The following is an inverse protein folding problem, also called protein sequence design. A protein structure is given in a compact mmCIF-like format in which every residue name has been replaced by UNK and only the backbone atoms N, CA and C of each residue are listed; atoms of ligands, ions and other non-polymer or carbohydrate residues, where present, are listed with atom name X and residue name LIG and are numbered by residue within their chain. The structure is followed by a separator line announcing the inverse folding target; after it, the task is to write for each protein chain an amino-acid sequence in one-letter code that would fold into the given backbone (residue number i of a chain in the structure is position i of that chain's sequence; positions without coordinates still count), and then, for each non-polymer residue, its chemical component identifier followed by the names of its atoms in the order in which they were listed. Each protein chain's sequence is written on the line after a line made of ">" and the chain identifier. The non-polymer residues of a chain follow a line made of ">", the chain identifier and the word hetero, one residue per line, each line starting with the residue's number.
data_IF_008290294602
#
_entry.id   IF_008290294602
#
_cell.length_a   1.000
_cell.length_b   1.000
_cell.length_c   1.000
_cell.angle_alpha   90.00
_cell.angle_beta   90.00
_cell.angle_gamma   90.00
#
_symmetry.space_group_name_H-M   'P 1'
#
loop_
_entity.id
_entity.type
_entity.pdbx_description
1 polymer ?
#
# COMPACT_ATOMS: atom_id res chain seq x y z
N UNK A 1 11.68 -14.59 -22.78
CA UNK A 1 12.23 -14.34 -21.17
C UNK A 1 11.18 -14.23 -20.26
N UNK A 2 11.89 -14.25 -19.16
CA UNK A 2 10.24 -13.86 -17.91
C UNK A 2 10.16 -12.55 -17.82
N UNK A 3 9.05 -11.95 -17.64
CA UNK A 3 8.46 -10.56 -17.45
C UNK A 3 8.03 -10.66 -16.02
N UNK A 4 8.35 -10.03 -14.94
CA UNK A 4 7.77 -9.82 -13.55
C UNK A 4 7.41 -8.59 -13.46
N UNK A 5 5.72 -8.74 -13.89
CA UNK A 5 4.77 -7.27 -14.14
C UNK A 5 4.04 -7.29 -13.08
N UNK A 6 4.36 -7.87 -11.69
CA UNK A 6 3.76 -7.62 -10.34
C UNK A 6 3.97 -6.99 -8.83
N UNK A 7 4.36 -6.12 -9.40
CA UNK A 7 5.42 -5.68 -8.47
C UNK A 7 4.49 -4.82 -7.02
N UNK A 8 3.06 -4.87 -7.66
CA UNK A 8 2.33 -4.06 -6.25
C UNK A 8 2.04 -5.28 -6.04
N UNK A 9 1.74 -6.32 -6.15
CA UNK A 9 1.76 -7.74 -5.17
C UNK A 9 3.09 -7.92 -4.05
N UNK A 10 3.88 -7.95 -5.04
CA UNK A 10 5.38 -7.61 -3.70
C UNK A 10 6.34 -7.66 -4.85
N UNK A 11 7.45 -6.95 -3.81
CA UNK A 11 9.21 -7.18 -4.53
C UNK A 11 10.14 -7.70 -4.88
N UNK A 12 10.79 -7.98 -5.42
CA UNK A 12 12.13 -9.04 -4.96
C UNK A 12 13.45 -8.05 -4.25
N UNK A 13 13.71 -8.61 -2.81
CA UNK A 13 14.49 -7.98 -2.03
C UNK A 13 15.61 -7.73 -2.99
N UNK A 14 16.76 -6.67 -2.80
CA UNK A 14 17.71 -6.48 -3.22
C UNK A 14 19.24 -7.28 -2.33
N UNK A 15 20.00 -7.19 -3.20
CA UNK A 15 21.25 -7.71 -2.60
C UNK A 15 21.46 -7.70 -1.34
N UNK A 16 21.96 -6.43 -1.40
CA UNK A 16 21.81 -5.33 -0.09
C UNK A 16 20.86 -5.69 1.38
N UNK A 17 19.84 -6.26 0.56
CA UNK A 17 18.69 -6.54 1.87
C UNK A 17 18.62 -7.55 1.89
N UNK A 18 19.33 -8.93 1.25
CA UNK A 18 19.27 -9.93 1.47
C UNK A 18 20.47 -10.51 2.76
N UNK A 19 21.74 -9.23 2.38
CA UNK A 19 22.68 -9.16 3.06
C UNK A 19 23.02 -8.99 4.53
N UNK A 20 21.89 -7.57 4.60
CA UNK A 20 21.82 -7.40 5.86
C UNK A 20 20.36 -7.93 6.80
N UNK A 21 19.60 -8.86 6.20
CA UNK A 21 18.54 -9.83 6.58
C UNK A 21 19.50 -11.18 7.45
N UNK A 22 20.42 -11.70 6.35
CA UNK A 22 21.56 -13.17 6.42
C UNK A 22 22.51 -12.29 8.18
N UNK A 23 23.04 -11.55 7.72
CA UNK A 23 24.02 -10.60 8.92
C UNK A 23 23.79 -11.10 10.08
N UNK A 24 22.20 -9.37 10.44
CA UNK A 24 21.11 -10.01 11.42
C UNK A 24 21.09 -11.52 12.03
N UNK A 25 21.03 -12.52 11.04
CA UNK A 25 20.17 -13.76 11.79
C UNK A 25 21.58 -14.35 12.23
N UNK A 26 22.90 -14.45 11.35
CA UNK A 26 24.22 -15.15 12.15
C UNK A 26 24.96 -14.31 13.10
N UNK A 27 24.75 -13.01 13.05
CA UNK A 27 25.74 -12.50 13.97
C UNK A 27 24.89 -11.34 14.88
N UNK A 28 23.57 -10.35 14.72
CA UNK A 28 22.57 -10.27 15.40
C UNK A 28 21.58 -10.49 15.78
N UNK A 29 21.62 -11.54 16.27
CA UNK A 29 20.40 -12.58 17.24
C UNK A 29 20.21 -12.35 18.57
N UNK A 30 20.91 -11.50 18.88
CA UNK A 30 20.56 -11.25 20.39
C UNK A 30 18.57 -10.83 20.30
N UNK A 31 18.55 -10.68 21.68
CA UNK A 31 17.24 -10.03 22.03
C UNK A 31 17.47 -8.74 22.44
N UNK A 32 17.28 -7.58 21.46
CA UNK A 32 16.99 -5.94 22.12
C UNK A 32 17.12 -5.70 23.15
N UNK A 33 15.98 -6.11 23.92
CA UNK A 33 15.43 -5.89 25.56
C UNK A 33 16.65 -6.27 26.66
N UNK A 34 17.54 -7.09 26.21
CA UNK A 34 18.56 -7.64 27.15
C UNK A 34 20.09 -6.59 27.16
N UNK A 35 20.35 -6.28 28.61
CA UNK A 35 21.57 -5.24 28.78
C UNK A 35 22.89 -5.98 28.57
N UNK A 36 23.26 -6.83 28.02
CA UNK A 36 24.32 -7.58 27.71
C UNK A 36 24.62 -7.25 26.30
N UNK A 37 26.04 -7.58 25.74
CA UNK A 37 26.69 -7.27 24.48
C UNK A 37 25.69 -7.63 23.44
N UNK A 38 25.61 -8.75 23.27
CA UNK A 38 24.35 -9.27 21.95
C UNK A 38 23.17 -8.53 22.24
N UNK A 39 22.39 -8.59 23.02
CA UNK A 39 21.40 -7.90 23.18
C UNK A 39 21.30 -5.89 22.92
N UNK A 40 22.64 -5.61 23.04
CA UNK A 40 22.65 -3.90 22.77
C UNK A 40 22.96 -4.19 21.47
N UNK A 41 23.52 -4.99 20.60
CA UNK A 41 24.08 -4.90 19.40
C UNK A 41 23.18 -5.39 18.29
N UNK A 42 22.13 -5.82 19.02
CA UNK A 42 20.72 -5.99 18.04
C UNK A 42 19.40 -4.86 18.49
N UNK A 43 19.83 -4.23 19.55
CA UNK A 43 19.22 -3.35 19.36
C UNK A 43 20.03 -1.82 19.00
N UNK A 44 20.72 -1.83 18.70
CA UNK A 44 21.07 -0.75 17.95
C UNK A 44 21.16 -0.88 16.24
N UNK A 45 21.12 -2.38 16.03
CA UNK A 45 20.91 -2.73 14.64
C UNK A 45 18.83 -1.81 14.10
N UNK A 46 18.45 -2.24 15.37
CA UNK A 46 16.57 -1.54 15.06
C UNK A 46 16.92 -0.29 14.83
N UNK A 47 17.90 0.40 16.24
CA UNK A 47 17.29 1.85 15.98
C UNK A 47 18.46 2.41 14.99
N UNK A 48 19.30 2.55 14.29
CA UNK A 48 19.82 2.29 13.26
C UNK A 48 18.92 2.27 11.58
N UNK A 49 18.30 1.04 11.67
CA UNK A 49 17.10 0.90 10.69
C UNK A 49 15.78 1.91 10.44
N UNK A 50 15.55 2.10 12.34
CA UNK A 50 14.34 3.11 12.63
C UNK A 50 14.95 4.08 11.81
N UNK A 51 16.23 5.01 12.08
CA UNK A 51 16.43 6.04 11.54
C UNK A 51 16.54 6.08 10.00
N UNK A 52 16.73 5.05 9.49
CA UNK A 52 16.98 4.77 7.77
C UNK A 52 15.16 5.02 7.13
N UNK A 53 14.55 4.40 7.94
CA UNK A 53 13.17 4.45 7.80
C UNK A 53 12.06 5.51 8.08
N UNK A 54 12.86 6.63 9.06
CA UNK A 54 12.32 7.68 9.48
C UNK A 54 12.71 8.67 8.76
N UNK A 55 14.13 8.69 7.85
CA UNK A 55 14.46 9.83 6.83
C UNK A 55 13.70 9.34 5.77
N UNK A 56 13.16 7.77 5.24
CA UNK A 56 12.48 7.75 3.85
C UNK A 56 11.43 8.32 3.68
N UNK A 57 10.42 8.61 4.91
CA UNK A 57 9.13 8.82 4.96
C UNK A 57 9.49 10.65 5.39
N UNK A 58 10.46 11.30 5.84
CA UNK A 58 10.62 12.98 6.35
C UNK A 58 10.25 13.10 7.76
N UNK A 59 10.16 11.46 8.51
CA UNK A 59 9.71 11.51 10.14
C UNK A 59 11.08 11.93 11.34
N UNK A 60 10.63 11.70 12.27
CA UNK A 60 11.60 11.29 13.10
C UNK A 60 11.64 10.00 13.73
N UNK A 61 12.71 9.60 14.09
CA UNK A 61 12.80 8.10 14.72
C UNK A 61 11.52 7.07 15.30
N UNK A 62 11.45 8.17 16.99
CA UNK A 62 10.24 7.54 18.20
C UNK A 62 9.34 7.72 16.91
N UNK A 63 8.79 8.60 15.77
CA UNK A 63 7.37 8.40 15.03
C UNK A 63 7.25 7.18 14.30
N UNK A 64 8.12 6.46 14.18
CA UNK A 64 7.94 5.42 13.47
C UNK A 64 7.71 3.82 14.80
N UNK A 65 6.92 2.75 14.20
CA UNK A 65 6.27 1.90 15.12
C UNK A 65 6.28 0.69 13.78
N UNK A 66 7.68 -0.27 14.25
CA UNK A 66 7.36 -1.55 13.85
C UNK A 66 6.21 -2.31 13.74
N UNK A 67 5.83 -3.20 12.47
CA UNK A 67 4.87 -3.86 12.98
C UNK A 67 5.30 -5.26 11.81
N UNK A 68 4.20 -6.60 11.54
CA UNK A 68 5.01 -7.59 11.19
C UNK A 68 4.79 -7.57 9.53
N UNK A 69 3.94 -6.21 9.08
CA UNK A 69 3.22 -5.77 7.50
C UNK A 69 2.34 -4.68 7.69
N UNK A 70 1.81 -4.17 6.33
CA UNK A 70 0.71 -3.12 6.37
C UNK A 70 -0.18 -3.64 6.73
N UNK A 71 -0.84 -4.96 7.13
CA UNK A 71 -1.99 -4.78 7.34
C UNK A 71 -2.22 -5.36 9.25
N UNK A 72 -1.35 -5.47 9.69
CA UNK A 72 -0.80 -4.98 11.55
C UNK A 72 -1.06 -3.77 11.27
N UNK A 73 0.10 -3.10 10.68
CA UNK A 73 0.04 -1.46 10.66
C UNK A 73 -1.08 -0.56 10.30
N UNK A 74 -1.89 -0.99 8.92
CA UNK A 74 -3.37 -0.44 8.97
C UNK A 74 -4.63 -0.84 10.38
N UNK A 75 -4.35 -2.19 10.88
CA UNK A 75 -5.29 -2.52 11.92
C UNK A 75 -4.73 -1.38 12.97
N UNK A 76 -3.17 -1.83 13.61
CA UNK A 76 -3.00 -0.80 14.85
C UNK A 76 -3.77 0.54 14.80
N UNK A 77 -3.36 1.47 12.97
CA UNK A 77 -4.11 2.54 12.71
C UNK A 77 -5.77 2.97 13.17
N UNK A 78 -6.29 2.09 13.05
CA UNK A 78 -7.64 2.01 12.55
C UNK A 78 -8.16 1.56 13.98
N UNK A 79 -8.06 0.39 14.60
CA UNK A 79 -8.81 -0.10 15.84
C UNK A 79 -7.68 0.98 16.86
N UNK A 80 -6.53 0.95 16.83
CA UNK A 80 -5.50 1.38 18.08
C UNK A 80 -6.19 2.92 17.93
N UNK A 81 -6.63 3.71 16.68
CA UNK A 81 -7.33 5.12 17.36
C UNK A 81 -8.36 5.23 17.72
N UNK A 82 -9.26 4.45 17.46
CA UNK A 82 -10.89 4.08 18.04
C UNK A 82 -10.49 3.50 19.45
N UNK A 83 -9.73 2.74 19.97
CA UNK A 83 -9.33 2.58 21.26
C UNK A 83 -9.07 3.63 22.14
N UNK A 84 -7.89 4.64 21.45
CA UNK A 84 -7.24 5.17 22.50
C UNK A 84 -8.05 6.53 22.75
N UNK A 85 -9.16 7.15 21.70
CA UNK A 85 -9.77 8.08 21.82
C UNK A 85 -11.10 7.32 23.07
N UNK A 86 -11.37 6.25 22.90
CA UNK A 86 -12.25 5.79 23.85
C UNK A 86 -12.11 5.83 25.26
N UNK A 87 -10.34 5.16 25.53
CA UNK A 87 -9.88 5.58 27.16
C UNK A 87 -9.77 6.97 27.23
N UNK A 88 -9.38 8.06 26.20
CA UNK A 88 -9.59 9.36 26.82
C UNK A 88 -10.50 10.00 26.97
N UNK A 89 -11.94 9.33 27.04
CA UNK A 89 -12.93 9.71 27.56
C UNK A 89 -14.18 10.28 26.41
N UNK A 90 -13.54 9.89 25.00
CA UNK A 90 -14.09 10.66 23.49
C UNK A 90 -15.03 9.23 22.77
N UNK A 91 -15.81 8.45 24.23
CA UNK A 91 -16.65 7.34 23.77
C UNK A 91 -17.68 7.95 22.42
N UNK A 92 -18.33 8.77 22.16
CA UNK A 92 -18.76 9.57 21.23
C UNK A 92 -18.27 9.33 20.18
N UNK A 93 -17.00 9.22 19.65
CA UNK A 93 -16.01 9.07 18.60
C UNK A 93 -16.64 7.42 17.94
N UNK A 94 -17.27 6.82 17.07
CA UNK A 94 -17.40 6.00 16.97
C UNK A 94 -17.69 5.59 15.37
N UNK A 95 -17.35 6.98 14.13
CA UNK A 95 -17.43 6.65 12.82
C UNK A 95 -16.15 7.02 12.27
N UNK A 96 -16.24 5.39 11.21
CA UNK A 96 -14.97 5.51 10.65
C UNK A 96 -15.29 6.14 9.09
N UNK A 97 -14.49 6.42 8.16
CA UNK A 97 -14.95 7.05 7.44
C UNK A 97 -13.91 6.61 6.42
N UNK A 98 -14.18 5.81 5.75
CA UNK A 98 -13.11 4.98 4.18
C UNK A 98 -13.76 5.11 2.75
N UNK A 99 -12.70 4.52 2.27
CA UNK A 99 -13.30 4.29 0.54
C UNK A 99 -13.34 2.61 0.10
N UNK A 100 -14.63 2.45 -0.75
CA UNK A 100 -14.66 1.19 -1.25
C UNK A 100 -13.35 0.52 -1.62
N UNK A 101 -12.67 1.65 -2.17
CA UNK A 101 -11.67 1.13 -3.17
C UNK A 101 -10.09 0.77 -2.53
N UNK A 102 -10.23 0.91 -0.86
CA UNK A 102 -9.23 0.49 -0.24
C UNK A 102 -8.60 -0.68 -0.26
N UNK A 103 -7.59 -1.19 0.07
CA UNK A 103 -7.37 -2.35 0.44
C UNK A 103 -7.69 -3.22 0.67
N UNK A 104 -7.92 -4.15 1.21
CA UNK A 104 -8.13 -4.93 2.10
C UNK A 104 -8.60 -5.17 3.56
N UNK A 105 -7.06 -5.05 3.79
CA UNK A 105 -6.23 -4.46 5.40
C UNK A 105 -7.50 -3.77 5.83
N UNK A 106 -7.57 -2.29 4.69
CA UNK A 106 -8.57 -1.18 5.80
C UNK A 106 -9.82 -1.34 5.70
N UNK A 107 -10.45 -1.93 4.57
CA UNK A 107 -11.86 -2.11 4.32
C UNK A 107 -11.99 -3.35 5.36
N UNK A 108 -11.28 -3.99 5.08
CA UNK A 108 -12.35 -5.20 6.12
C UNK A 108 -11.94 -5.26 7.78
N UNK A 109 -10.71 -3.98 7.79
CA UNK A 109 -10.43 -3.98 9.62
C UNK A 109 -11.57 -3.09 9.73
N UNK A 110 -12.25 -1.66 9.04
CA UNK A 110 -13.69 -0.85 9.38
C UNK A 110 -14.83 -1.73 9.03
N UNK A 111 -14.95 -2.81 8.27
CA UNK A 111 -16.03 -3.56 8.23
C UNK A 111 -16.43 -4.72 9.76
N UNK A 112 -15.18 -5.49 9.80
CA UNK A 112 -15.21 -6.12 10.97
C UNK A 112 -15.28 -5.41 12.29
N UNK A 113 -14.90 -3.85 12.46
CA UNK A 113 -15.41 -3.59 13.70
C UNK A 113 -16.84 -2.82 13.76
N UNK A 114 -17.15 -2.76 12.53
CA UNK A 114 -18.92 -2.61 12.52
C UNK A 114 -19.53 -3.40 12.88
N UNK A 115 -19.21 -4.79 12.08
CA UNK A 115 -20.07 -6.14 12.45
C UNK A 115 -20.38 -5.99 14.32
N UNK A 116 -19.14 -6.07 14.86
CA UNK A 116 -19.09 -6.35 16.33
C UNK A 116 -18.99 -5.00 17.02
N UNK A 117 -20.23 -3.99 15.98
CA UNK A 117 -20.74 -3.09 16.71
C UNK A 117 -19.96 -2.04 17.62
N UNK A 118 -18.86 -2.34 17.30
CA UNK A 118 -17.63 -1.20 17.92
C UNK A 118 -17.56 0.30 17.39
N UNK A 119 -17.76 0.04 16.14
CA UNK A 119 -18.02 1.23 15.09
C UNK A 119 -18.97 1.39 14.04
N UNK A 120 -19.15 2.52 13.83
CA UNK A 120 -19.87 2.83 11.95
C UNK A 120 -19.20 3.30 10.92
N UNK A 121 -19.03 2.76 9.76
CA UNK A 121 -18.55 2.90 8.69
C UNK A 121 -19.35 4.12 7.92
N UNK A 122 -18.90 5.10 7.47
CA UNK A 122 -19.49 5.88 6.55
C UNK A 122 -18.65 6.26 5.05
N UNK A 123 -18.81 5.43 4.24
CA UNK A 123 -18.14 5.28 2.85
C UNK A 123 -18.41 6.68 1.99
N UNK A 124 -17.27 6.74 2.10
CA UNK A 124 -17.13 8.26 1.07
C UNK A 124 -16.85 7.80 -0.13
N UNK A 125 -17.49 8.70 -1.36
CA UNK A 125 -17.74 8.31 -2.59
C UNK A 125 -16.43 8.66 -3.39
N UNK A 126 -16.34 8.37 -5.00
CA UNK A 126 -15.15 8.32 -5.80
C UNK A 126 -15.95 8.62 -7.09
N UNK A 127 -15.27 9.45 -7.88
CA UNK A 127 -15.30 8.93 -9.23
C UNK A 127 -14.72 7.70 -10.21
N UNK A 128 -15.56 7.65 -11.38
CA UNK A 128 -14.76 6.57 -11.74
C UNK A 128 -13.58 6.63 -12.38
N UNK A 129 -12.84 7.63 -12.08
CA UNK A 129 -10.91 7.29 -12.08
C UNK A 129 -10.45 7.15 -10.79
N UNK A 130 -11.19 6.79 -9.98
CA UNK A 130 -11.24 6.37 -8.43
C UNK A 130 -10.76 7.34 -7.40
N UNK A 131 -10.71 8.72 -8.28
CA UNK A 131 -10.45 9.81 -6.85
C UNK A 131 -11.86 9.95 -5.70
N UNK A 132 -10.95 10.45 -4.33
CA UNK A 132 -12.07 10.53 -3.65
C UNK A 132 -12.85 11.63 -3.89
N UNK A 133 -14.29 11.69 -3.57
CA UNK A 133 -15.08 12.88 -3.51
C UNK A 133 -14.94 13.75 -2.50
N UNK A 134 -14.12 15.17 -2.54
CA UNK A 134 -13.70 15.83 -1.63
C UNK A 134 -14.89 16.37 -0.86
N UNK A 135 -16.19 16.85 -1.98
CA UNK A 135 -17.41 17.44 -1.93
C UNK A 135 -18.27 16.62 -0.85
N UNK A 136 -18.16 15.43 -1.06
CA UNK A 136 -18.98 14.16 -0.22
C UNK A 136 -17.87 14.07 1.48
N UNK A 137 -17.25 14.43 1.31
CA UNK A 137 -15.97 14.22 2.37
C UNK A 137 -16.38 15.86 3.72
N UNK A 138 -16.18 16.94 2.79
CA UNK A 138 -16.38 18.18 3.58
C UNK A 138 -17.81 17.84 3.65
N UNK A 139 -19.42 17.62 3.03
CA UNK A 139 -20.10 17.27 3.91
C UNK A 139 -20.33 16.23 5.31
N UNK A 140 -19.66 15.10 4.77
CA UNK A 140 -19.51 14.48 6.06
C UNK A 140 -18.76 14.64 7.26
N UNK A 141 -18.04 16.10 7.32
CA UNK A 141 -17.26 16.36 8.48
C UNK A 141 -18.19 17.91 8.67
N UNK A 142 -18.80 18.26 8.16
CA UNK A 142 -19.64 19.28 8.75
C UNK A 142 -20.66 18.46 9.44
N UNK A 143 -20.99 17.70 9.02
CA UNK A 143 -22.40 17.00 9.59
C UNK A 143 -21.58 16.07 11.34
N UNK A 144 -20.68 15.54 10.90
CA UNK A 144 -20.04 14.31 11.66
C UNK A 144 -19.35 14.67 12.56
N UNK A 145 -18.59 15.52 11.93
CA UNK A 145 -17.27 15.64 12.95
C UNK A 145 -16.73 15.22 14.21
N UNK A 146 -17.88 15.72 15.73
CA UNK A 146 -17.62 15.18 17.03
C UNK A 146 -17.74 13.64 16.86
N UNK A 147 -18.58 12.87 16.03
CA UNK A 147 -18.33 11.46 15.66
C UNK A 147 -17.63 10.81 15.40
N UNK A 148 -16.66 11.08 14.14
CA UNK A 148 -15.67 10.55 13.20
C UNK A 148 -14.49 10.39 14.24
N UNK A 149 -14.19 9.49 14.42
CA UNK A 149 -12.99 8.79 15.17
C UNK A 149 -11.75 8.43 14.11
N UNK A 150 -11.85 8.79 12.74
CA UNK A 150 -10.91 8.22 11.52
C UNK A 150 -11.71 8.48 10.30
N UNK A 151 -10.91 9.47 10.02
CA UNK A 151 -11.06 9.04 8.21
C UNK A 151 -9.39 8.13 7.21
N UNK A 152 -9.87 7.57 7.02
CA UNK A 152 -9.01 6.75 6.26
C UNK A 152 -8.83 6.51 4.85
N UNK A 153 -7.92 6.76 3.91
CA UNK A 153 -8.13 6.93 2.88
C UNK A 153 -6.75 6.90 2.39
N UNK A 154 -6.50 5.69 1.47
CA UNK A 154 -4.77 5.14 0.86
C UNK A 154 -4.07 6.55 0.13
N UNK A 155 -2.65 6.44 -0.17
CA UNK A 155 -2.09 7.57 -0.80
C UNK A 155 -2.38 7.09 -2.28
N UNK A 156 -2.28 5.76 -2.58
CA UNK A 156 -2.50 5.20 -3.94
C UNK A 156 -2.73 4.10 -4.19
N UNK A 157 -3.91 4.19 -5.17
CA UNK A 157 -4.62 2.59 -5.22
C UNK A 157 -3.50 1.38 -5.90
N UNK A 158 -3.76 0.39 -5.21
CA UNK A 158 -2.74 -0.92 -5.73
C UNK A 158 -3.00 -1.53 -7.05
N UNK A 159 -4.60 -0.93 -7.31
CA UNK A 159 -4.84 -2.04 -8.54
C UNK A 159 -4.81 -0.91 -9.84
N UNK A 160 -5.18 -0.30 -9.57
CA UNK A 160 -5.38 1.16 -10.99
C UNK A 160 -4.09 2.33 -10.69
N UNK A 161 -3.36 1.95 -9.54
CA UNK A 161 -2.39 3.52 -9.17
C UNK A 161 -3.27 4.42 -8.97
N UNK A 162 -3.92 4.79 -9.40
CA UNK A 162 -4.70 6.32 -9.02
C UNK A 162 -4.26 6.76 -7.59
N UNK A 163 -3.94 7.64 -7.53
CA UNK A 163 -3.34 8.64 -5.92
C UNK A 163 -4.31 9.73 -5.64
N UNK A 164 -4.24 9.69 -4.93
CA UNK A 164 -5.04 10.18 -3.65
C UNK A 164 -4.78 11.55 -3.72
N UNK A 165 -5.55 12.87 -3.21
CA UNK A 165 -5.59 13.67 -3.09
C UNK A 165 -4.84 14.30 -1.30
N UNK A 166 -4.06 13.26 -0.97
CA UNK A 166 -3.85 13.26 0.63
C UNK A 166 -3.48 14.63 1.40
N UNK A 167 -2.85 15.70 0.65
CA UNK A 167 -2.72 17.07 1.54
C UNK A 167 -4.15 18.23 1.46
N UNK A 168 -4.89 17.35 0.69
CA UNK A 168 -6.64 18.15 0.65
C UNK A 168 -7.45 17.52 1.77
N UNK A 169 -7.61 15.60 1.58
CA UNK A 169 -8.38 15.46 2.56
C UNK A 169 -7.66 15.96 3.95
N UNK A 170 -6.40 15.72 3.90
CA UNK A 170 -5.61 16.09 5.42
C UNK A 170 -6.43 17.16 5.95
N UNK A 171 -6.17 18.19 4.93
CA UNK A 171 -6.41 19.12 5.36
C UNK A 171 -8.03 20.21 5.68
N UNK A 172 -8.67 18.97 4.83
CA UNK A 172 -9.89 19.11 5.50
C UNK A 172 -10.06 18.28 7.04
N UNK A 173 -9.61 17.24 7.22
CA UNK A 173 -9.77 16.71 8.44
C UNK A 173 -8.97 17.69 9.54
N UNK A 174 -8.12 18.17 9.13
CA UNK A 174 -7.07 18.91 10.54
C UNK A 174 -8.05 20.37 10.82
N UNK A 175 -9.03 21.00 9.79
CA UNK A 175 -9.75 22.29 10.12
C UNK A 175 -10.53 21.88 11.12
N UNK A 176 -11.26 20.56 10.90
CA UNK A 176 -12.26 20.01 11.95
C UNK A 176 -12.10 19.44 13.08
N UNK A 177 -10.90 18.70 13.43
CA UNK A 177 -9.81 18.51 14.35
C UNK A 177 -10.72 16.88 13.90
N UNK A 178 -10.22 16.16 13.41
CA UNK A 178 -10.62 14.82 12.73
C UNK A 178 -9.06 14.24 12.65
N UNK A 179 -8.79 12.87 13.21
CA UNK A 179 -8.04 11.97 12.75
C UNK A 179 -7.95 11.71 11.26
N UNK A 180 -6.33 11.61 10.73
CA UNK A 180 -6.61 11.48 9.17
C UNK A 180 -5.31 10.06 9.06
N UNK A 181 -5.73 8.60 8.35
CA UNK A 181 -5.21 7.69 7.94
C UNK A 181 -5.01 7.78 6.98
N UNK A 182 -3.24 7.38 5.96
CA UNK A 182 -3.54 7.26 4.85
C UNK A 182 -2.63 5.47 5.03
N UNK A 183 -3.08 4.97 4.13
CA UNK A 183 -2.35 3.29 3.34
C UNK A 183 -1.34 3.82 2.67
N UNK A 184 -0.38 4.06 3.15
CA UNK A 184 0.80 4.70 2.19
C UNK A 184 1.58 3.87 1.87
N UNK A 185 1.14 2.78 1.71
CA UNK A 185 2.04 1.15 1.07
C UNK A 185 2.35 0.96 -0.59
N UNK A 186 1.71 2.06 -0.95
CA UNK A 186 1.95 1.83 -2.59
C UNK A 186 2.65 2.75 -3.03
N UNK A 187 3.10 4.04 -1.59
CA UNK A 187 3.87 5.21 -2.26
C UNK A 187 5.36 5.28 -0.91
N UNK A 188 5.18 4.90 -0.45
CA UNK A 188 6.66 4.49 0.72
C UNK A 188 7.34 4.07 -0.27
N UNK A 189 8.83 4.49 -0.75
CA UNK A 189 10.21 4.01 -1.08
C UNK A 189 9.66 4.00 -2.87
N UNK A 190 9.12 4.26 -3.38
CA UNK A 190 8.14 4.74 -4.90
C UNK A 190 7.99 6.27 -5.06
N UNK A 191 7.65 7.09 -4.30
CA UNK A 191 7.51 8.36 -4.16
C UNK A 191 8.15 9.05 -2.95
N UNK A 192 8.55 10.39 -3.68
CA UNK A 192 9.20 11.24 -2.31
C UNK A 192 7.87 11.29 -1.00
N UNK A 193 8.33 11.01 0.18
CA UNK A 193 7.45 11.51 1.19
C UNK A 193 8.19 12.10 2.30
N UNK A 194 7.30 13.29 2.75
CA UNK A 194 7.29 14.31 4.05
C UNK A 194 6.09 14.46 5.03
N UNK A 195 6.14 13.14 5.57
CA UNK A 195 5.09 12.91 6.73
C UNK A 195 4.86 14.36 7.44
N UNK A 196 5.83 14.81 8.01
CA UNK A 196 6.08 15.91 9.10
C UNK A 196 5.32 16.95 8.43
N UNK A 197 5.61 17.77 6.99
CA UNK A 197 5.02 18.28 6.79
C UNK A 197 3.81 18.12 6.16
N UNK A 198 2.83 17.04 5.84
CA UNK A 198 1.59 16.58 5.20
C UNK A 198 0.66 16.62 6.33
N UNK A 199 -0.50 17.37 6.15
CA UNK A 199 -1.71 17.31 7.11
C UNK A 199 -2.10 15.82 7.59
N UNK A 200 -1.22 14.37 7.85
CA UNK A 200 -1.54 13.51 7.97
C UNK A 200 -1.13 13.10 9.78
N UNK A 201 -2.35 11.94 10.45
CA UNK A 201 -1.86 11.91 11.46
C UNK A 201 -1.54 10.55 11.83
N UNK A 202 -1.60 9.70 11.16
CA UNK A 202 -0.79 8.18 10.55
C UNK A 202 -0.78 7.57 9.22
N UNK A 203 0.27 6.86 8.92
CA UNK A 203 0.55 6.36 7.60
C UNK A 203 0.93 4.96 7.70
N UNK A 204 0.37 3.96 7.16
CA UNK A 204 0.72 2.69 7.06
C UNK A 204 1.55 1.94 6.05
N UNK A 205 2.59 1.11 6.12
CA UNK A 205 3.59 0.88 4.85
C UNK A 205 4.09 -0.34 5.56
N UNK A 206 4.49 -1.18 4.22
CA UNK A 206 5.26 -2.73 4.49
C UNK A 206 6.73 -2.95 3.69
N UNK A 207 7.49 -3.23 3.78
CA UNK A 207 8.69 -3.08 3.25
C UNK A 207 8.73 -3.89 2.15
N UNK A 208 8.27 -4.93 1.51
CA UNK A 208 8.16 -5.87 0.27
C UNK A 208 7.93 -5.43 -0.68
N UNK A 209 7.01 -4.04 -0.78
CA UNK A 209 6.73 -3.04 -1.70
C UNK A 209 7.90 -2.29 -2.59
N UNK A 210 8.50 -2.06 -1.51
CA UNK A 210 9.87 -1.18 -2.01
C UNK A 210 11.15 -1.99 -1.67
N UNK A 211 11.20 -3.11 -2.45
CA UNK A 211 12.45 -4.46 -1.88
C UNK A 211 12.87 -4.71 -1.18
N UNK A 212 11.88 -4.58 0.11
CA UNK A 212 12.06 -5.25 1.80
C UNK A 212 11.64 -6.60 1.73
N UNK A 213 12.24 -7.15 3.18
CA UNK A 213 11.65 -8.41 3.69
C UNK A 213 10.04 -7.98 3.52
N UNK A 214 9.62 -9.73 3.39
CA UNK A 214 8.21 -10.06 3.48
C UNK A 214 8.18 -10.04 5.31
N UNK A 215 6.81 -9.54 6.08
CA UNK A 215 6.96 -10.37 7.30
C UNK A 215 8.01 -8.80 8.22
N UNK A 216 8.30 -7.49 7.66
CA UNK A 216 8.14 -6.60 8.31
C UNK A 216 7.25 -5.32 7.46
N UNK A 217 6.44 -4.27 8.65
CA UNK A 217 5.98 -3.24 7.82
C UNK A 217 6.07 -2.11 9.03
N UNK A 218 5.74 -0.87 8.73
CA UNK A 218 5.78 -0.02 10.11
C UNK A 218 4.48 0.89 10.07
N UNK A 219 3.99 1.59 11.12
CA UNK A 219 3.21 2.46 11.15
C UNK A 219 3.70 3.43 11.78
N UNK A 220 3.73 4.79 10.63
CA UNK A 220 4.12 6.32 11.06
C UNK A 220 3.36 6.69 12.48
N UNK A 221 3.42 7.10 13.66
CA UNK A 221 2.56 7.89 14.13
C UNK A 221 3.27 9.50 14.46
N UNK A 222 2.33 10.21 14.30
CA UNK A 222 2.89 11.47 14.35
C UNK A 222 2.91 11.64 15.80
N UNK A 223 3.99 12.75 16.27
CA UNK A 223 4.43 13.19 17.51
C UNK A 223 3.26 13.72 18.10
N UNK A 224 2.46 13.17 19.55
CA UNK A 224 1.06 13.65 20.03
C UNK A 224 -0.12 12.83 19.69
N UNK A 225 0.21 12.12 18.91
CA UNK A 225 -1.00 10.83 18.23
C UNK A 225 -1.07 9.90 19.09
N UNK A 226 -1.96 9.88 19.91
CA UNK A 226 -1.93 8.11 20.47
C UNK A 226 -3.06 7.04 19.31
N UNK A 227 -2.28 6.05 20.00
CA UNK A 227 -2.61 4.54 19.45
C UNK A 227 -3.16 3.80 20.53
N UNK A 228 -3.79 2.87 20.65
CA UNK A 228 -4.17 2.20 21.82
C UNK A 228 -3.16 0.51 21.06
N UNK A 229 -2.10 -0.15 21.70
CA UNK A 229 -1.47 -1.25 21.41
C UNK A 229 -2.81 -2.41 21.19
N UNK A 230 -2.40 -3.05 19.76
CA UNK A 230 -3.15 -4.06 19.47
C UNK A 230 -2.50 -5.14 19.23
N UNK A 231 -1.38 -5.82 19.64
CA UNK A 231 -0.45 -6.60 19.82
C UNK A 231 -0.08 -5.94 21.43
N UNK A 232 -0.62 -6.59 22.78
CA UNK A 232 -0.30 -6.25 23.81
C UNK A 232 0.51 -7.44 24.39
N UNK A 233 1.90 -6.65 25.09
CA UNK A 233 2.55 -7.43 25.15
C UNK A 233 3.73 -6.51 26.63
N UNK A 234 5.19 -6.56 26.17
CA UNK A 234 6.07 -6.18 26.80
C UNK A 234 6.42 -4.59 26.68
N UNK A 235 7.25 -3.85 27.13
CA UNK A 235 7.09 -2.17 26.23
C UNK A 235 7.93 -2.33 25.17
N UNK A 236 7.97 -2.94 24.05
CA UNK A 236 8.63 -2.77 22.91
C UNK A 236 8.14 -1.89 21.83
N UNK A 237 8.41 -1.40 21.56
CA UNK A 237 7.93 -0.06 19.77
C UNK A 237 7.38 0.81 20.59
N UNK A 238 7.80 1.57 22.26
CA UNK A 238 7.65 2.24 23.22
C UNK A 238 6.06 2.16 23.79
N UNK A 239 5.49 0.79 24.20
CA UNK A 239 4.08 0.52 24.43
C UNK A 239 3.13 0.22 22.89
N UNK A 240 3.86 0.50 22.40
CA UNK A 240 2.41 0.74 21.18
C UNK A 240 2.70 -0.33 20.41
N UNK A 241 3.40 -1.65 20.39
CA UNK A 241 3.51 -2.99 19.70
C UNK A 241 4.24 -3.81 20.81
N UNK A 242 3.32 -4.71 21.74
CA UNK A 242 4.46 -5.91 22.21
C UNK A 242 5.31 -7.28 21.69
N UNK A 243 6.26 -7.67 21.86
CA UNK A 243 6.45 -8.90 21.81
C UNK A 243 8.26 -8.30 21.23
N UNK A 244 8.75 -9.40 21.11
CA UNK A 244 10.56 -9.52 20.82
C UNK A 244 10.53 -8.62 19.16
N UNK A 245 11.07 -7.76 18.95
CA UNK A 245 11.55 -7.54 17.39
C UNK A 245 11.98 -8.50 16.86
N UNK A 246 11.36 -8.22 15.19
CA UNK A 246 11.78 -8.76 14.32
C UNK A 246 12.97 -8.10 13.69
N UNK A 247 14.40 -8.76 14.41
CA UNK A 247 15.72 -7.77 14.21
C UNK A 247 16.05 -8.05 12.37
N UNK A 248 16.31 -9.24 12.50
CA UNK A 248 16.65 -9.61 10.65
C UNK A 248 15.68 -8.88 9.26
N UNK A 249 14.16 -8.73 10.15
CA UNK A 249 13.52 -7.34 9.03
C UNK A 249 13.12 -6.45 8.89
N UNK A 250 13.77 -5.66 10.55
CA UNK A 250 13.81 -4.48 10.58
C UNK A 250 15.51 -4.03 9.69
N UNK A 251 16.19 -4.80 9.88
CA UNK A 251 17.61 -4.28 9.15
C UNK A 251 17.64 -4.47 7.89
N UNK A 252 17.10 -5.13 7.56
CA UNK A 252 15.87 -5.46 5.65
C UNK A 252 15.38 -4.44 5.40
N UNK A 253 14.80 -3.98 6.19
CA UNK A 253 14.08 -2.71 6.13
C UNK A 253 14.70 -1.57 6.36
N UNK A 254 15.80 -1.30 6.89
CA UNK A 254 16.21 -0.49 6.82
C UNK A 254 17.58 -0.24 5.99
N UNK A 255 17.67 -1.47 5.25
CA UNK A 255 18.52 -1.11 4.28
C UNK A 255 17.31 -1.00 2.85
N UNK A 256 16.42 -1.61 2.52
CA UNK A 256 15.87 -1.31 1.68
C UNK A 256 15.41 0.51 1.30
N UNK A 257 15.32 0.85 2.73
CA UNK A 257 14.85 2.37 2.83
C UNK A 257 15.92 3.06 2.51
N UNK A 258 17.04 2.58 2.41
CA UNK A 258 18.25 3.36 2.20
C UNK A 258 19.03 3.52 0.75
N UNK A 259 18.49 2.09 -0.06
CA UNK A 259 18.37 1.82 -1.28
C UNK A 259 17.24 2.69 -2.07
N UNK A 260 16.30 2.78 -1.51
CA UNK A 260 14.94 3.45 -2.04
C UNK A 260 15.26 4.71 -2.10
N UNK A 261 15.90 5.57 -1.39
CA UNK A 261 16.31 7.23 -0.74
C UNK A 261 17.33 7.57 -2.10
N UNK A 262 18.31 6.47 -1.99
CA UNK A 262 19.29 6.68 -3.61
C UNK A 262 18.81 6.87 -4.55
N UNK A 263 17.99 5.50 -5.04
CA UNK A 263 17.37 5.92 -6.24
C UNK A 263 15.89 7.12 -6.60
N UNK A 264 15.72 7.15 -5.77
CA UNK A 264 14.39 8.90 -5.44
C UNK A 264 14.83 9.73 -6.12
N UNK A 265 16.53 10.04 -5.16
CA UNK A 265 17.42 10.98 -5.66
C UNK A 265 17.69 11.11 -7.28
N UNK A 266 17.20 9.91 -8.09
CA UNK A 266 17.80 10.09 -9.21
C UNK A 266 16.27 9.86 -10.49
N UNK A 267 16.73 9.78 -11.83
CA UNK A 267 15.27 10.10 -12.60
C UNK A 267 14.59 8.74 -13.10
N UNK A 268 14.65 7.77 -11.93
CA UNK A 268 14.64 6.69 -12.11
C UNK A 268 12.77 6.55 -12.51
N UNK A 269 11.90 7.34 -11.68
CA UNK A 269 10.29 7.55 -11.73
C UNK A 269 10.39 8.06 -13.20
N UNK A 270 10.88 9.02 -14.16
CA UNK A 270 10.33 9.14 -14.94
C UNK A 270 10.84 8.35 -16.37
N UNK A 271 11.63 7.47 -15.92
CA UNK A 271 12.54 6.44 -16.53
C UNK A 271 10.87 5.35 -16.69
N UNK A 272 10.70 4.93 -15.33
CA UNK A 272 9.47 3.95 -14.98
C UNK A 272 8.55 4.49 -15.58
N UNK A 273 7.63 5.54 -15.71
CA UNK A 273 6.79 6.48 -16.13
C UNK A 273 7.01 5.89 -17.85
N UNK A 274 7.97 6.77 -18.26
CA UNK A 274 8.42 5.90 -19.75
C UNK A 274 7.98 4.27 -20.57
N UNK A 275 8.57 3.91 -19.68
CA UNK A 275 8.37 2.04 -19.53
C UNK A 275 6.58 2.01 -19.80
N UNK A 276 5.88 2.37 -18.15
CA UNK A 276 5.06 1.79 -17.98
C UNK A 276 3.78 2.43 -19.38
N UNK A 277 3.93 3.75 -19.66
CA UNK A 277 3.43 4.57 -20.83
C UNK A 277 3.23 4.00 -22.13
N UNK A 278 4.74 3.62 -22.54
CA UNK A 278 5.11 2.56 -23.94
C UNK A 278 4.09 1.30 -23.54
N UNK A 279 4.33 0.77 -22.70
CA UNK A 279 3.73 -0.63 -22.51
C UNK A 279 1.72 -0.27 -23.01
N UNK A 280 1.51 0.73 -22.18
CA UNK A 280 -0.55 1.01 -22.12
C UNK A 280 -0.26 1.37 -23.37
N UNK A 281 0.35 2.22 -23.91
CA UNK A 281 0.06 2.33 -25.32
C UNK A 281 0.09 1.73 -26.68
N UNK A 282 1.28 0.80 -26.34
CA UNK A 282 1.58 -0.22 -27.36
C UNK A 282 0.11 -1.09 -27.21
N UNK A 283 -0.44 -1.64 -26.14
CA UNK A 283 -1.30 -3.05 -25.90
C UNK A 283 -2.64 -2.48 -26.33
N UNK A 284 -2.54 -1.14 -26.12
CA UNK A 284 -4.12 -0.54 -26.06
C UNK A 284 -4.37 -0.39 -28.07
N UNK A 285 -3.26 -0.06 -28.57
CA UNK A 285 -3.07 0.02 -30.05
C UNK A 285 -3.28 -1.49 -30.89
N UNK A 286 -2.64 -2.34 -30.16
CA UNK A 286 -2.57 -3.69 -30.39
C UNK A 286 -4.44 -4.85 -30.31
N UNK A 287 -4.79 -4.04 -29.60
CA UNK A 287 -6.08 -4.53 -28.73
C UNK A 287 -7.06 -3.27 -28.81
N UNK A 288 -8.08 -3.09 -29.89
CA UNK A 288 -8.57 -1.22 -29.69
C UNK A 288 -9.74 -1.30 -28.78
N UNK A 289 -10.14 -2.45 -28.27
CA UNK A 289 -11.14 -2.06 -27.54
C UNK A 289 -10.79 -2.36 -26.01
N UNK A 290 -9.59 -2.63 -25.57
CA UNK A 290 -8.78 -2.49 -24.27
C UNK A 290 -9.26 -0.86 -23.61
N UNK A 291 -9.46 -0.97 -22.16
CA UNK A 291 -9.95 0.06 -21.50
C UNK A 291 -9.00 0.13 -20.70
N UNK A 292 -8.37 1.14 -20.26
CA UNK A 292 -7.11 1.87 -19.25
C UNK A 292 -8.20 2.29 -18.00
N UNK A 293 -8.22 1.57 -17.19
CA UNK A 293 -8.72 1.75 -15.50
C UNK A 293 -8.25 2.52 -14.73
N UNK A 294 -8.81 4.23 -14.18
CA UNK A 294 -8.32 5.04 -13.96
C UNK A 294 -7.68 5.90 -14.62
N UNK A 295 -8.18 6.11 -15.96
CA UNK A 295 -7.07 7.15 -17.07
C UNK A 295 -6.93 8.25 -16.94
N UNK A 296 -8.39 8.80 -15.91
CA UNK A 296 -8.65 9.95 -15.56
C UNK A 296 -7.37 10.71 -14.71
N UNK A 297 -7.05 9.64 -13.70
CA UNK A 297 -6.44 10.28 -12.61
C UNK A 297 -5.23 10.20 -12.51
N UNK A 298 -4.29 11.28 -11.91
CA UNK A 298 -2.90 10.70 -12.00
C UNK A 298 -2.97 9.65 -11.32
N UNK A 299 -1.73 8.85 -11.56
CA UNK A 299 -1.51 7.38 -11.29
C UNK A 299 0.39 7.73 -11.17
N UNK A 300 0.49 6.38 -10.45
CA UNK A 300 1.94 6.01 -9.50
C UNK A 300 2.50 5.54 -10.93
N UNK A 301 4.02 6.20 -11.65
CA UNK A 301 4.65 5.35 -12.67
C UNK A 301 4.41 4.24 -12.80
N UNK A 302 4.78 3.46 -11.87
CA UNK A 302 4.46 2.01 -12.59
C UNK A 302 3.36 1.08 -12.21
N UNK A 303 2.36 1.94 -12.82
CA UNK A 303 1.00 0.90 -12.48
C UNK A 303 0.44 1.35 -13.66
N UNK A 304 -0.17 0.15 -14.30
CA UNK A 304 -1.32 0.04 -15.35
C UNK A 304 -2.37 -0.32 -14.82
N UNK A 305 -3.57 -0.68 -15.13
CA UNK A 305 -4.75 -1.53 -15.23
C UNK A 305 -5.64 -1.69 -16.73
N UNK A 306 -5.60 -2.81 -17.16
CA UNK A 306 -6.31 -2.48 -18.61
C UNK A 306 -6.88 -3.63 -18.52
N UNK A 307 -8.84 -3.29 -18.49
CA UNK A 307 -9.57 -4.08 -19.16
C UNK A 307 -9.80 -4.78 -20.23
N UNK A 308 -10.01 -6.03 -20.78
CA UNK A 308 -10.22 -6.44 -21.86
C UNK A 308 -11.99 -7.20 -22.05
N UNK A 309 -12.57 -6.08 -22.25
CA UNK A 309 -14.16 -6.46 -22.52
C UNK A 309 -14.73 -7.52 -22.63
N UNK A 310 -15.55 -8.85 -22.04
CA UNK A 310 -16.04 -9.89 -22.42
C UNK A 310 -14.94 -11.02 -22.15
N UNK A 311 -13.97 -10.83 -21.60
CA UNK A 311 -12.57 -12.09 -21.18
C UNK A 311 -12.72 -11.81 -20.03
N UNK A 312 -11.93 -13.21 -19.00
CA UNK A 312 -12.07 -13.15 -17.67
C UNK A 312 -10.29 -13.16 -17.63
N UNK A 313 -10.36 -12.33 -16.13
CA UNK A 313 -8.78 -12.03 -15.68
C UNK A 313 -8.04 -13.16 -15.89
N UNK A 314 -8.69 -14.43 -14.93
CA UNK A 314 -7.53 -15.37 -14.80
C UNK A 314 -7.45 -16.31 -15.71
N UNK A 315 -8.32 -16.24 -17.18
CA UNK A 315 -8.03 -17.14 -18.64
C UNK A 315 -6.87 -16.35 -19.05
N UNK A 316 -6.66 -15.13 -18.87
CA UNK A 316 -5.60 -14.13 -19.23
C UNK A 316 -4.40 -14.22 -18.23
N UNK A 317 -4.63 -13.77 -17.55
CA UNK A 317 -3.29 -14.57 -16.25
C UNK A 317 -2.94 -16.01 -16.45
N UNK A 318 -3.13 -17.10 -16.90
CA UNK A 318 -2.89 -18.32 -16.73
C UNK A 318 -2.26 -18.74 -18.05
N UNK A 319 -2.76 -17.85 -19.24
CA UNK A 319 -1.99 -17.92 -20.72
C UNK A 319 -0.80 -17.01 -20.86
N UNK A 320 -0.77 -15.83 -19.70
CA UNK A 320 0.28 -14.96 -19.76
C UNK A 320 1.68 -15.77 -19.23
N UNK A 321 1.33 -16.54 -17.46
CA UNK A 321 1.99 -17.00 -16.96
C UNK A 321 2.53 -18.30 -18.09
N UNK A 322 1.84 -18.77 -18.59
CA UNK A 322 2.27 -19.94 -19.42
C UNK A 322 3.64 -19.23 -20.62
N UNK A 323 3.04 -18.16 -20.59
CA UNK A 323 4.17 -17.37 -21.68
C UNK A 323 5.40 -16.72 -21.33
N UNK A 324 5.41 -16.91 -19.79
CA UNK A 324 6.48 -16.76 -18.53
C UNK A 324 6.43 -14.83 -18.00
N UNK A 325 5.25 -13.85 -18.18
CA UNK A 325 4.87 -13.12 -17.99
C UNK A 325 3.84 -13.29 -16.38
N UNK A 326 4.50 -12.09 -15.20
CA UNK A 326 3.82 -12.31 -14.51
C UNK A 326 2.79 -11.42 -13.89
N UNK A 327 1.48 -11.06 -13.94
CA UNK A 327 0.69 -9.97 -13.96
C UNK A 327 -0.56 -10.69 -12.88
N UNK A 328 -1.51 -9.67 -12.30
CA UNK A 328 -2.52 -9.94 -11.77
C UNK A 328 -3.57 -9.17 -12.19
N UNK A 329 -4.93 -9.86 -11.14
CA UNK A 329 -6.10 -9.24 -11.29
C UNK A 329 -6.89 -7.92 -10.25
N UNK A 330 -5.57 -7.51 -10.04
CA UNK A 330 -5.78 -6.82 -8.62
C UNK A 330 -6.48 -7.09 -7.41
N UNK A 331 -7.22 -7.45 -7.12
CA UNK A 331 -7.72 -8.49 -6.00
C UNK A 331 -6.86 -9.57 -5.85
N UNK A 332 -5.72 -9.93 -5.38
CA UNK A 332 -4.53 -10.98 -5.73
C UNK A 332 -5.04 -11.61 -4.00
N UNK A 333 -5.91 -11.00 -3.31
CA UNK A 333 -6.74 -11.25 -1.53
C UNK A 333 -7.82 -12.51 -1.65
N UNK A 334 -7.92 -12.63 -3.28
CA UNK A 334 -9.51 -12.91 -3.57
C UNK A 334 -9.24 -14.19 -4.40
N UNK A 335 -8.00 -14.34 -4.36
CA UNK A 335 -7.65 -16.10 -5.45
C UNK A 335 -8.46 -16.77 -5.23
N UNK A 336 -9.35 -17.17 -6.36
CA UNK A 336 -10.25 -18.23 -6.45
C UNK A 336 -11.75 -17.39 -6.62
N UNK A 337 -12.04 -16.51 -6.18
CA UNK A 337 -13.20 -15.68 -6.70
C UNK A 337 -13.25 -15.47 -8.09
N UNK A 338 -14.13 -15.70 -8.67
CA UNK A 338 -14.88 -15.42 -10.00
C UNK A 338 -15.16 -13.86 -9.91
N UNK A 339 -15.31 -13.47 -8.95
CA UNK A 339 -16.31 -12.28 -8.95
C UNK A 339 -14.98 -11.03 -9.23
N UNK A 340 -15.60 -10.13 -10.00
CA UNK A 340 -14.41 -9.13 -10.20
C UNK A 340 -14.56 -7.88 -9.46
N UNK A 341 -13.07 -7.23 -9.48
CA UNK A 341 -12.79 -6.25 -8.85
C UNK A 341 -13.53 -5.64 -7.82
N UNK A 342 -13.66 -5.60 -6.40
CA UNK A 342 -14.71 -4.71 -5.43
C UNK A 342 -13.83 -3.15 -6.09
N UNK A 343 -13.15 -3.10 -6.23
CA UNK A 343 -12.24 -1.44 -6.04
C UNK A 343 -12.68 -1.29 -7.68
N UNK A 344 -12.90 -2.14 -8.60
CA UNK A 344 -13.43 -1.28 -10.08
C UNK A 344 -14.89 -1.35 -9.77
N UNK A 345 -15.58 -2.18 -9.25
CA UNK A 345 -17.45 -2.19 -9.00
C UNK A 345 -17.50 -0.84 -8.37
N UNK A 346 -16.37 -0.52 -7.32
CA UNK A 346 -16.70 0.89 -6.36
C UNK A 346 -16.50 2.22 -7.51
N UNK A 347 -15.44 1.99 -8.27
CA UNK A 347 -15.26 3.16 -9.76
C UNK A 347 -16.70 2.92 -10.11
N UNK A 348 -17.45 2.25 -10.55
CA UNK A 348 -18.53 1.83 -11.24
C UNK A 348 -18.02 1.53 -12.66
N UNK A 349 -16.91 0.72 -12.95
CA UNK A 349 -16.29 0.13 -14.19
C UNK A 349 -17.36 -0.74 -14.21
N UNK A 350 -18.13 -0.91 -15.63
CA UNK A 350 -18.39 -1.74 -15.82
C UNK A 350 -18.28 -3.51 -15.59
N UNK A 351 -19.02 -4.46 -14.58
CA UNK A 351 -18.94 -5.48 -14.96
C UNK A 351 -18.09 -6.31 -15.99
N UNK A 352 -18.81 -6.41 -17.10
CA UNK A 352 -17.94 -6.43 -18.47
C UNK A 352 -16.17 -6.19 -18.61
N UNK A 353 -16.18 -5.06 -18.27
CA UNK A 353 -14.54 -4.49 -18.37
C UNK A 353 -13.70 -5.18 -17.03
N UNK A 354 -14.60 -4.98 -16.00
CA UNK A 354 -13.94 -4.81 -14.59
C UNK A 354 -13.46 -6.74 -14.49
N UNK A 355 -14.27 -7.81 -15.46
CA UNK A 355 -14.18 -9.26 -15.02
C UNK A 355 -12.53 -9.58 -15.84
N UNK A 356 -12.68 -8.68 -16.87
CA UNK A 356 -11.20 -9.19 -17.90
C UNK A 356 -9.97 -8.16 -17.63
N UNK A 357 -10.54 -7.24 -16.65
CA UNK A 357 -9.61 -6.40 -16.15
C UNK A 357 -8.03 -7.05 -15.52
N UNK A 358 -6.47 -6.67 -15.55
CA UNK A 358 -5.42 -6.95 -15.52
C UNK A 358 -4.58 -5.91 -14.70
N UNK A 359 -3.86 -5.99 -14.22
CA UNK A 359 -3.17 -5.25 -13.30
C UNK A 359 -1.72 -5.39 -13.98
N UNK A 360 -0.89 -4.65 -14.19
CA UNK A 360 0.28 -4.76 -14.91
C UNK A 360 1.49 -3.62 -14.22
N UNK A 361 2.59 -4.28 -13.18
CA UNK A 361 2.89 -3.21 -12.42
C UNK A 361 4.88 -4.11 -12.34
N UNK A 362 5.32 -2.32 -12.60
CA UNK A 362 6.80 -2.41 -12.92
C UNK A 362 7.15 -2.28 -11.85
N UNK A 363 8.68 -2.47 -11.17
CA UNK A 363 9.24 -1.75 -10.05
C UNK A 363 11.14 -0.72 -11.01
N UNK A 364 11.82 -0.59 -10.17
CA UNK A 364 12.84 0.06 -10.37
C UNK A 364 14.18 -1.29 -10.87
N UNK A 365 13.71 -2.46 -11.26
CA UNK A 365 14.25 -3.43 -11.37
C UNK A 365 14.27 -3.82 -12.71
N UNK A 366 12.69 -3.71 -13.26
CA UNK A 366 12.14 -3.89 -14.57
C UNK A 366 13.05 -3.15 -15.84
N UNK A 367 13.12 -4.45 -16.71
CA UNK A 367 14.13 -3.55 -17.62
C UNK A 367 13.12 -3.28 -19.23
N UNK A 368 13.66 -2.50 -19.88
CA UNK A 368 13.60 -2.73 -20.92
C UNK A 368 12.63 -3.75 -21.70
N UNK A 369 13.53 -4.81 -22.06
CA UNK A 369 13.19 -6.05 -23.02
C UNK A 369 12.22 -6.92 -22.04
N UNK A 370 11.99 -6.73 -20.82
CA UNK A 370 10.65 -7.13 -20.21
C UNK A 370 9.50 -6.81 -20.47
N UNK A 371 9.33 -5.09 -21.00
CA UNK A 371 8.33 -4.58 -21.34
C UNK A 371 8.04 -4.69 -22.66
N UNK A 372 9.58 -5.04 -23.50
CA UNK A 372 9.15 -5.42 -25.21
C UNK A 372 8.74 -6.65 -25.32
N UNK A 373 9.42 -7.77 -23.99
CA UNK A 373 8.07 -8.49 -24.48
C UNK A 373 7.00 -8.92 -24.22
N UNK A 374 6.56 -8.18 -22.84
CA UNK A 374 5.05 -7.97 -22.60
C UNK A 374 4.17 -7.24 -23.51
N UNK A 375 4.85 -6.13 -24.55
CA UNK A 375 4.14 -5.91 -25.30
C UNK A 375 3.53 -6.65 -26.56
N UNK A 376 4.39 -7.55 -26.94
CA UNK A 376 4.34 -8.69 -27.31
C UNK A 376 3.13 -9.58 -27.42
N UNK A 377 3.58 -10.33 -26.13
CA UNK A 377 3.03 -11.12 -25.91
C UNK A 377 1.58 -11.01 -25.04
N UNK A 378 1.53 -9.96 -24.53
CA UNK A 378 -0.23 -9.63 -24.20
C UNK A 378 -1.29 -9.96 -25.17
N UNK A 379 -0.92 -8.77 -26.20
CA UNK A 379 -1.69 -8.60 -27.91
C UNK A 379 -2.46 -10.45 -27.97
N UNK A 380 -1.15 -11.04 -28.32
CA UNK A 380 -1.17 -12.17 -28.49
C UNK A 380 -2.08 -13.31 -28.14
N UNK A 381 -1.85 -13.32 -26.20
CA UNK A 381 -2.81 -14.13 -25.35
C UNK A 381 -4.46 -13.16 -25.61
N UNK A 382 -4.85 -12.21 -25.60
CA UNK A 382 -5.80 -11.96 -25.68
C UNK A 382 -6.53 -12.20 -26.95
N UNK A 383 -5.47 -12.15 -28.12
CA UNK A 383 -6.37 -12.63 -29.44
C UNK A 383 -6.21 -13.75 -29.77
N UNK A 384 -5.65 -14.96 -28.95
CA UNK A 384 -6.20 -16.23 -28.72
C UNK A 384 -7.29 -16.70 -27.72
N UNK A 385 -7.40 -15.88 -26.59
CA UNK A 385 -8.65 -15.93 -25.85
C UNK A 385 -10.25 -15.72 -26.70
N UNK A 386 -10.25 -14.75 -27.47
CA UNK A 386 -10.72 -14.05 -28.48
C UNK A 386 -11.28 -15.02 -29.56
N UNK A 387 -10.46 -15.96 -30.00
CA UNK A 387 -11.12 -17.12 -30.60
C UNK A 387 -11.42 -18.24 -30.50
N UNK A 388 -11.32 -18.49 -29.03
CA UNK A 388 -11.58 -19.62 -27.97
C UNK A 388 -13.36 -19.16 -27.50
N UNK A 389 -13.26 -18.28 -27.56
CA UNK A 389 -14.90 -17.53 -26.80
C UNK A 389 -16.03 -17.55 -27.77
#
# INVERSE_FOLDING_TARGET
>A
MAAYLDCNATTQPLPEVVAAVTDSLVRGWGNPSSVHRAGIDARRTVELARESVARLVGAGDREIVFTSGGTEAATLAIEGSLQAQQLQGQQGRRVLVSMKTEHSAVREACEALAGRGLAEVAWLRCDAAGNADLGHLAELLDARAPEIALVSVMWANNETGAVQPVAEIGALCRARGVRFHTDATQWVGRMPCELRSMPVDLASFAAHKFHGPKGIGALWVRSGVRVAPQVIGGPQERERRGGTENVPGVAGMGAAAESAMAWLAGDGRARGAALRDRFEAAVCAAVPDAVVNAAGAERLWNTTNIGFPGLEAEAILLLLSERGISASAGAACSSGSLDPSPVLLAMGIPPRVAHGSVRFSISRLTTSEEVDEAVRTVPECIARLRRSA
#
